data_IF_935075168606
#
_entry.id   IF_935075168606
#
_cell.length_a   1.000
_cell.length_b   1.000
_cell.length_c   1.000
_cell.angle_alpha   90.00
_cell.angle_beta   90.00
_cell.angle_gamma   90.00
#
_symmetry.space_group_name_H-M   'P 1'
#
loop_
_entity.id
_entity.type
_entity.pdbx_description
1 polymer ?
#
# COMPACT_ATOMS: atom_id res chain seq x y z
N UNK A 1 20.78 -8.25 10.77
CA UNK A 1 19.96 -7.20 9.82
C UNK A 1 19.35 -6.64 10.52
N UNK A 2 19.49 -4.94 10.17
CA UNK A 2 18.93 -3.76 10.90
C UNK A 2 17.65 -3.96 10.79
N UNK A 3 17.07 -3.19 11.38
CA UNK A 3 15.51 -3.80 11.90
C UNK A 3 14.91 -2.35 11.17
N UNK A 4 14.94 -2.60 9.94
CA UNK A 4 14.25 -1.18 9.33
C UNK A 4 13.04 -1.01 9.87
N UNK A 5 12.69 0.59 10.18
CA UNK A 5 11.49 0.69 11.02
C UNK A 5 10.52 0.53 10.05
N UNK A 6 9.36 0.41 10.76
CA UNK A 6 8.00 0.09 9.33
C UNK A 6 7.58 1.62 8.84
N UNK A 7 8.34 2.57 9.13
CA UNK A 7 8.23 3.58 8.99
C UNK A 7 8.88 4.25 7.53
N UNK A 8 10.32 3.54 7.60
CA UNK A 8 11.35 3.67 6.31
C UNK A 8 10.43 2.66 5.27
N UNK A 9 9.75 1.33 5.67
CA UNK A 9 9.23 0.77 4.48
C UNK A 9 8.10 1.32 3.75
N UNK A 10 7.36 2.27 4.79
CA UNK A 10 6.21 3.02 4.22
C UNK A 10 6.98 3.86 3.40
N UNK A 11 7.58 4.94 3.75
CA UNK A 11 8.09 5.86 2.85
C UNK A 11 8.64 5.42 1.66
N UNK A 12 9.55 3.97 1.36
CA UNK A 12 10.33 3.69 0.65
C UNK A 12 9.17 2.96 -0.77
N UNK A 13 7.74 2.84 0.01
CA UNK A 13 6.98 1.92 -0.82
C UNK A 13 5.86 3.13 -1.20
N UNK A 14 6.07 4.03 -0.80
CA UNK A 14 5.25 5.38 -1.09
C UNK A 14 6.15 6.39 -2.12
N UNK A 15 6.99 6.65 -1.59
CA UNK A 15 7.92 7.00 -2.96
C UNK A 15 8.16 6.05 -4.34
N UNK A 16 8.26 4.85 -4.10
CA UNK A 16 8.12 4.28 -5.31
C UNK A 16 6.78 3.80 -6.04
N UNK A 17 5.31 4.19 -5.50
CA UNK A 17 4.09 4.40 -6.17
C UNK A 17 4.27 5.71 -6.37
N UNK A 18 4.41 6.46 -5.50
CA UNK A 18 4.64 8.50 -6.47
C UNK A 18 5.31 8.07 -7.44
N UNK A 19 6.33 7.99 -7.61
CA UNK A 19 7.64 8.00 -8.78
C UNK A 19 6.21 7.08 -9.98
N UNK A 20 5.33 5.94 -10.28
CA UNK A 20 4.79 5.46 -10.63
C UNK A 20 3.57 6.73 -11.25
N UNK A 21 3.38 7.55 -10.05
CA UNK A 21 1.97 8.28 -10.28
C UNK A 21 2.44 9.13 -11.24
N UNK A 22 3.42 9.84 -11.51
CA UNK A 22 4.41 10.51 -11.91
C UNK A 22 4.64 10.26 -13.37
N UNK A 23 4.78 8.98 -13.35
CA UNK A 23 5.30 8.49 -14.83
C UNK A 23 4.19 8.56 -15.69
N UNK A 24 2.74 7.59 -15.45
CA UNK A 24 1.47 7.62 -15.65
C UNK A 24 0.51 7.31 -15.08
N UNK A 25 -0.83 7.95 -14.33
CA UNK A 25 -1.89 7.90 -13.84
C UNK A 25 -2.80 6.96 -13.68
N UNK A 26 -3.04 7.07 -14.91
CA UNK A 26 -4.14 5.65 -15.54
C UNK A 26 -3.18 4.56 -14.88
N UNK A 27 -2.11 3.80 -15.45
CA UNK A 27 -1.10 2.88 -14.63
C UNK A 27 -1.68 2.86 -13.57
N UNK A 28 -0.71 3.97 -12.45
CA UNK A 28 -0.48 3.89 -11.61
C UNK A 28 -1.35 3.76 -10.61
N UNK A 29 -3.13 4.25 -10.63
CA UNK A 29 -4.29 3.94 -10.19
C UNK A 29 -4.38 2.66 -10.33
N UNK A 30 -4.57 1.55 -11.54
CA UNK A 30 -4.67 0.58 -11.34
C UNK A 30 -3.66 -0.54 -10.89
N UNK A 31 -2.72 0.21 -10.88
CA UNK A 31 -1.57 -1.01 -10.10
C UNK A 31 -2.10 -0.84 -8.34
N UNK A 32 -2.22 0.24 -7.90
CA UNK A 32 -2.27 0.72 -6.24
C UNK A 32 -3.73 0.54 -5.80
N UNK A 33 -4.69 -0.12 -6.79
CA UNK A 33 -6.05 -0.41 -6.56
C UNK A 33 -5.51 -1.87 -6.33
N UNK A 34 -5.35 -2.85 -7.82
CA UNK A 34 -4.72 -4.10 -7.43
C UNK A 34 -4.19 -4.90 -6.34
N UNK A 35 -3.05 -4.63 -6.09
CA UNK A 35 -1.53 -4.64 -5.38
C UNK A 35 -2.42 -4.16 -4.09
N UNK A 36 -3.15 -2.64 -3.76
CA UNK A 36 -3.42 -2.14 -2.35
C UNK A 36 -5.08 -3.34 -2.16
N UNK A 37 -5.63 -3.27 -3.15
CA UNK A 37 -6.73 -4.93 -2.66
C UNK A 37 -6.31 -6.03 -2.42
N UNK A 38 -5.29 -6.51 -3.13
CA UNK A 38 -5.06 -7.73 -2.61
C UNK A 38 -4.04 -8.24 -1.26
N UNK A 39 -3.15 -6.74 -0.85
CA UNK A 39 -2.82 -6.84 -0.12
C UNK A 39 -3.74 -7.03 1.42
N UNK A 40 -4.71 -5.87 1.34
CA UNK A 40 -5.92 -6.04 2.37
C UNK A 40 -6.56 -7.00 2.20
N UNK A 41 -6.75 -7.60 1.20
CA UNK A 41 -7.67 -9.12 1.03
C UNK A 41 -6.79 -10.35 2.07
N UNK A 42 -5.45 -10.06 1.62
CA UNK A 42 -4.49 -11.15 2.45
C UNK A 42 -4.42 -10.37 4.10
N UNK A 43 -4.55 -9.51 4.65
CA UNK A 43 -4.38 -9.15 5.58
C UNK A 43 -5.60 -9.33 6.26
N UNK A 44 -6.63 -8.77 5.80
CA UNK A 44 -8.06 -9.77 6.26
C UNK A 44 -7.86 -11.27 6.66
N UNK A 45 -7.82 -12.01 5.57
CA UNK A 45 -7.73 -13.32 5.86
C UNK A 45 -6.53 -13.82 6.56
N UNK A 46 -5.91 -13.26 6.72
CA UNK A 46 -4.99 -13.22 7.62
C UNK A 46 -4.94 -12.94 9.29
N UNK A 47 -5.70 -11.99 9.26
CA UNK A 47 -6.31 -11.48 10.47
C UNK A 47 -7.40 -12.40 11.29
N UNK A 48 -8.31 -12.92 10.41
CA UNK A 48 -9.21 -13.67 10.78
C UNK A 48 -8.99 -14.83 11.43
N UNK A 49 -7.79 -15.51 10.40
CA UNK A 49 -7.08 -16.74 10.79
C UNK A 49 -6.42 -16.77 11.94
N UNK A 50 -5.81 -15.81 12.34
CA UNK A 50 -5.30 -15.29 13.36
C UNK A 50 -6.01 -15.18 15.20
N UNK A 51 -7.36 -14.86 14.52
CA UNK A 51 -8.19 -15.03 15.27
C UNK A 51 -9.02 -16.34 16.07
N UNK A 52 -9.03 -16.97 15.13
CA UNK A 52 -9.68 -18.51 15.37
C UNK A 52 -8.45 -19.43 15.77
N UNK A 53 -7.62 -19.23 15.42
CA UNK A 53 -6.30 -20.09 15.63
C UNK A 53 -5.07 -19.50 15.88
N UNK A 54 -4.69 -19.33 16.62
CA UNK A 54 -2.98 -18.59 17.29
C UNK A 54 -2.45 -19.08 16.12
N UNK A 55 -2.15 -18.61 15.27
CA UNK A 55 -1.07 -19.00 14.35
C UNK A 55 0.32 -18.23 14.51
N UNK A 56 1.49 -18.82 14.47
CA UNK A 56 2.89 -18.81 15.04
C UNK A 56 3.15 -17.73 13.73
N UNK A 57 2.57 -16.98 13.35
CA UNK A 57 2.87 -15.67 12.36
C UNK A 57 3.72 -14.37 13.23
N UNK A 58 4.44 -14.24 13.24
CA UNK A 58 5.82 -13.33 13.84
C UNK A 58 4.59 -11.67 13.58
N UNK A 59 4.47 -11.02 14.28
CA UNK A 59 3.87 -9.58 14.56
C UNK A 59 3.60 -8.69 13.59
N UNK A 60 5.55 -8.68 12.86
CA UNK A 60 6.07 -8.14 12.01
C UNK A 60 5.26 -8.14 10.65
N UNK A 61 5.03 -9.60 10.73
CA UNK A 61 4.31 -9.74 8.92
C UNK A 61 3.03 -8.88 8.77
N UNK A 62 2.43 -8.72 9.99
CA UNK A 62 0.77 -8.32 10.01
C UNK A 62 1.52 -6.27 9.59
N UNK A 63 2.64 -5.58 10.29
CA UNK A 63 2.77 -4.19 9.88
C UNK A 63 3.28 -4.25 8.52
N UNK A 64 3.82 -5.52 8.20
CA UNK A 64 4.87 -5.20 6.85
C UNK A 64 3.18 -5.20 6.00
N UNK A 65 2.56 -6.14 6.04
CA UNK A 65 1.29 -6.05 5.09
C UNK A 65 0.35 -4.90 5.49
N UNK A 66 0.34 -4.10 6.26
CA UNK A 66 -0.30 -3.40 6.76
C UNK A 66 -0.24 -1.83 6.52
N UNK A 67 1.66 -1.66 6.10
CA UNK A 67 2.37 -1.03 5.50
C UNK A 67 2.06 -0.71 4.10
N UNK A 68 1.86 -2.01 3.50
CA UNK A 68 2.39 -2.05 1.66
C UNK A 68 0.49 -1.36 1.59
N UNK A 69 -0.95 -1.97 2.31
CA UNK A 69 -1.77 -1.93 2.07
C UNK A 69 -1.88 -0.04 1.97
N UNK A 70 -1.55 0.49 2.89
CA UNK A 70 -1.48 2.03 3.46
C UNK A 70 -0.55 3.08 2.04
N UNK A 71 0.34 2.26 1.75
CA UNK A 71 1.48 3.08 1.08
C UNK A 71 0.66 3.49 -0.24
N UNK A 72 -0.26 3.17 -1.64
CA UNK A 72 -0.68 2.88 -2.21
C UNK A 72 -1.71 3.79 -2.59
N UNK A 73 -2.28 3.59 -1.45
CA UNK A 73 -3.48 4.78 -0.83
C UNK A 73 -2.57 6.05 -0.49
N UNK A 74 -1.60 6.24 0.50
CA UNK A 74 -1.28 7.37 0.86
C UNK A 74 -0.81 8.15 -0.51
N UNK A 75 0.12 7.61 -1.37
CA UNK A 75 0.34 8.14 -2.68
C UNK A 75 -0.63 8.99 -3.54
N UNK A 76 -1.67 7.65 -3.77
CA UNK A 76 -3.17 8.72 -4.88
C UNK A 76 -3.37 9.77 -3.89
N UNK A 77 -3.30 9.72 -2.40
CA UNK A 77 -3.80 10.92 -1.76
C UNK A 77 -3.30 12.28 -2.17
N UNK A 78 -1.47 12.07 -1.96
CA UNK A 78 -0.76 12.83 -2.27
C UNK A 78 -0.36 13.16 -3.43
N UNK A 79 -0.24 12.22 -4.61
CA UNK A 79 -0.16 12.71 -5.72
C UNK A 79 -2.30 13.32 -6.34
N UNK A 80 -2.72 13.20 -5.92
CA UNK A 80 -4.16 13.88 -5.96
C UNK A 80 -4.23 15.00 -5.60
N UNK A 81 -3.74 15.66 -4.48
CA UNK A 81 -3.76 16.58 -3.56
C UNK A 81 -2.82 17.67 -4.58
N UNK A 82 -1.25 16.95 -5.29
CA UNK A 82 -0.61 18.16 -5.90
C UNK A 82 -1.10 18.03 -7.45
N UNK A 83 -1.84 16.99 -7.95
CA UNK A 83 -2.23 17.33 -9.32
C UNK A 83 -3.24 17.94 -9.19
N UNK A 84 -4.68 18.01 -8.90
CA UNK A 84 -5.41 18.97 -8.48
C UNK A 84 -6.92 17.76 -8.75
N UNK A 85 -5.92 16.67 -8.96
CA UNK A 85 -7.10 15.48 -9.37
C UNK A 85 -6.59 14.09 -10.06
N UNK A 86 -7.21 13.43 -10.91
CA UNK A 86 -6.27 11.93 -11.65
C UNK A 86 -7.11 12.64 -13.17
N UNK A 87 -5.79 13.11 -13.29
CA UNK A 87 -6.21 13.37 -14.95
C UNK A 87 -7.16 12.64 -16.35
N UNK A 88 -6.61 11.38 -15.57
CA UNK A 88 -7.47 10.18 -16.79
C UNK A 88 -9.38 9.90 -16.11
N UNK A 89 -9.46 10.24 -15.38
CA UNK A 89 -10.75 11.12 -14.70
C UNK A 89 -11.86 12.02 -15.61
N UNK A 90 -10.73 12.88 -15.56
CA UNK A 90 -11.44 14.03 -16.43
C UNK A 90 -11.45 14.64 -17.87
N UNK A 91 -10.74 13.29 -18.41
CA UNK A 91 -10.75 12.75 -20.03
C UNK A 91 -12.29 11.96 -20.51
#
# INVERSE_FOLDING_TARGET
MERLRPFEILLGETILYLLIWMANDYMASMLSLIFGGIFLLILLVSLVVELVERSRVPRWYFTFMGVSVIAPILAAVLYSLFSGGMGWMAE
#
